data_IF_759535781476
#
_entry.id   IF_759535781476
#
_cell.length_a   1.000
_cell.length_b   1.000
_cell.length_c   1.000
_cell.angle_alpha   90.00
_cell.angle_beta   90.00
_cell.angle_gamma   90.00
#
_symmetry.space_group_name_H-M   'P 1'
#
loop_
_entity.id
_entity.type
_entity.pdbx_description
1 polymer ?
#
# COMPACT_ATOMS: atom_id res chain seq x y z
N UNK A 1 -4.50 8.78 1.02
CA UNK A 1 -4.95 8.03 -0.05
C UNK A 1 -6.18 9.39 -0.74
N UNK A 2 -7.20 9.47 0.19
CA UNK A 2 -8.05 10.66 -0.21
C UNK A 2 -7.20 11.88 -0.50
N UNK A 3 -6.32 12.33 0.12
CA UNK A 3 -5.53 13.37 0.33
C UNK A 3 -4.82 13.68 -1.13
N UNK A 4 -4.55 12.39 -1.34
CA UNK A 4 -3.74 12.51 -2.94
C UNK A 4 -5.16 12.17 -4.18
N UNK A 5 -5.93 12.16 -4.19
CA UNK A 5 -7.29 12.94 -4.73
C UNK A 5 -7.45 14.42 -4.91
N UNK A 6 -7.15 14.67 -3.96
CA UNK A 6 -7.48 15.99 -3.45
C UNK A 6 -6.25 16.60 -4.13
N UNK A 7 -4.95 15.89 -4.04
CA UNK A 7 -3.98 17.01 -5.15
C UNK A 7 -4.15 16.58 -6.80
N UNK A 8 -4.66 15.80 -7.06
CA UNK A 8 -5.04 15.34 -8.33
C UNK A 8 -5.84 16.46 -8.99
N UNK A 9 -6.58 17.00 -8.27
CA UNK A 9 -7.33 18.21 -8.63
C UNK A 9 -6.71 19.56 -8.62
N UNK A 10 -5.97 19.59 -7.81
CA UNK A 10 -5.31 21.07 -7.40
C UNK A 10 -4.05 20.73 -8.53
N UNK A 11 -3.39 19.79 -8.79
CA UNK A 11 -2.78 19.92 -10.43
C UNK A 11 -3.26 20.04 -11.63
N UNK A 12 -4.92 19.73 -11.87
CA UNK A 12 -5.46 19.77 -13.01
C UNK A 12 -5.90 21.10 -12.91
N UNK A 13 -5.48 22.28 -11.94
CA UNK A 13 -5.24 23.65 -12.60
C UNK A 13 -4.74 24.52 -13.14
N UNK A 14 -3.38 23.38 -12.59
CA UNK A 14 -1.82 23.38 -12.88
C UNK A 14 -1.70 22.74 -14.44
N UNK A 15 -1.84 22.12 -14.84
CA UNK A 15 -2.00 20.93 -15.95
C UNK A 15 -2.93 22.13 -17.25
N UNK A 16 -4.42 22.36 -16.89
CA UNK A 16 -5.15 23.13 -17.43
C UNK A 16 -4.63 24.41 -17.56
N UNK A 17 -3.67 25.34 -16.82
CA UNK A 17 -2.98 26.75 -17.02
C UNK A 17 -1.69 26.41 -18.13
N UNK A 18 -1.55 25.09 -18.22
CA UNK A 18 0.07 24.95 -19.10
C UNK A 18 -0.57 24.65 -20.62
N UNK A 19 -1.82 24.07 -20.76
CA UNK A 19 -1.76 23.92 -21.59
C UNK A 19 -2.88 25.31 -22.82
N UNK A 20 -3.25 26.10 -22.07
CA UNK A 20 -3.41 26.79 -22.12
C UNK A 20 -2.65 27.89 -22.65
N UNK A 21 -1.08 27.87 -22.53
CA UNK A 21 0.04 28.28 -23.43
C UNK A 21 0.30 27.67 -24.54
N UNK A 22 -0.14 26.63 -24.93
CA UNK A 22 0.01 25.87 -26.57
C UNK A 22 1.58 25.51 -26.40
N UNK A 23 2.43 25.10 -25.15
CA UNK A 23 4.14 25.10 -25.59
C UNK A 23 4.23 23.67 -25.48
N UNK A 24 2.83 22.50 -25.81
CA UNK A 24 2.71 21.24 -25.72
C UNK A 24 1.44 20.83 -25.96
N UNK A 25 1.86 19.16 -26.57
CA UNK A 25 0.57 18.61 -26.81
C UNK A 25 -0.18 18.81 -25.52
N UNK A 26 -1.87 18.57 -25.51
CA UNK A 26 -2.59 19.36 -24.56
C UNK A 26 -2.62 17.51 -23.73
N UNK A 27 -2.17 18.06 -22.54
CA UNK A 27 -1.56 16.82 -21.06
C UNK A 27 -2.92 16.74 -20.24
N UNK A 28 -3.84 18.07 -20.44
CA UNK A 28 -5.19 17.58 -19.43
C UNK A 28 -5.78 16.33 -19.82
N UNK A 29 -6.12 15.85 -20.84
CA UNK A 29 -7.00 14.15 -21.58
C UNK A 29 -6.22 13.43 -20.36
N UNK A 30 -4.80 12.99 -20.99
CA UNK A 30 -3.90 12.08 -19.86
C UNK A 30 -3.96 12.44 -18.35
N UNK A 31 -4.31 13.41 -18.24
CA UNK A 31 -4.31 13.40 -16.48
C UNK A 31 -5.15 13.16 -15.94
N UNK A 32 -6.71 13.66 -17.08
CA UNK A 32 -8.23 12.88 -16.92
C UNK A 32 -8.30 11.46 -16.07
N UNK A 33 -7.57 11.21 -17.42
CA UNK A 33 -7.34 9.25 -17.23
C UNK A 33 -6.37 8.62 -16.11
N UNK A 34 -5.51 9.53 -15.46
CA UNK A 34 -4.91 8.86 -14.69
C UNK A 34 -5.59 8.94 -13.56
N UNK A 35 -6.08 10.52 -13.27
CA UNK A 35 -7.27 10.71 -12.01
C UNK A 35 -8.25 9.44 -11.66
N UNK A 36 -9.07 9.12 -13.09
CA UNK A 36 -9.68 8.23 -13.52
C UNK A 36 -9.51 6.69 -12.98
N UNK A 37 -8.47 6.64 -13.01
CA UNK A 37 -7.59 5.11 -12.51
C UNK A 37 -7.22 4.81 -11.70
N UNK A 38 -6.98 6.11 -10.90
CA UNK A 38 -6.40 6.22 -9.34
C UNK A 38 -7.35 5.95 -8.66
N UNK A 39 -8.76 6.78 -9.01
CA UNK A 39 -10.03 6.90 -8.08
C UNK A 39 -10.83 5.39 -8.43
N UNK A 40 -10.30 4.43 -9.49
CA UNK A 40 -11.06 2.76 -9.55
C UNK A 40 -9.73 2.50 -8.57
N UNK A 41 -8.82 2.78 -8.98
CA UNK A 41 -8.11 1.63 -7.63
C UNK A 41 -8.17 1.85 -6.58
N UNK A 42 -8.50 3.14 -5.81
CA UNK A 42 -8.93 3.68 -4.57
C UNK A 42 -10.11 3.18 -4.39
N UNK A 43 -10.78 2.79 -5.09
CA UNK A 43 -12.31 2.12 -5.19
C UNK A 43 -12.26 0.81 -4.57
N UNK A 44 -11.59 0.19 -5.29
CA UNK A 44 -10.70 -1.52 -5.48
C UNK A 44 -9.93 -1.64 -3.95
N UNK A 45 -9.07 -0.71 -3.51
CA UNK A 45 -8.77 -0.84 -2.30
C UNK A 45 -9.71 -0.72 -1.32
N UNK A 46 -10.98 -0.05 -1.52
CA UNK A 46 -12.00 0.53 -0.30
C UNK A 46 -12.13 -1.26 0.01
N UNK A 47 -13.08 -1.63 -1.52
CA UNK A 47 -13.70 -2.62 -1.20
C UNK A 47 -12.97 -4.05 -0.84
N UNK A 48 -11.89 -3.97 -0.93
CA UNK A 48 -11.04 -4.90 -0.59
C UNK A 48 -10.72 -5.24 0.73
N UNK A 49 -10.42 -4.09 1.16
CA UNK A 49 -10.65 -4.24 3.03
C UNK A 49 -11.71 -4.43 3.32
N UNK A 50 -12.81 -3.88 3.05
CA UNK A 50 -13.95 -4.57 3.43
C UNK A 50 -14.34 -6.48 3.44
N UNK A 51 -13.85 -6.45 2.88
CA UNK A 51 -13.42 -7.97 2.33
C UNK A 51 -12.69 -9.23 3.16
N UNK A 52 -11.36 -7.96 3.33
CA UNK A 52 -10.45 -8.61 3.92
C UNK A 52 -11.04 -8.47 5.96
N UNK A 53 -11.70 -7.56 6.54
CA UNK A 53 -12.29 -7.07 7.49
C UNK A 53 -13.54 -8.45 7.97
N UNK A 54 -14.18 -8.11 6.48
CA UNK A 54 -15.50 -9.44 6.84
C UNK A 54 -14.58 -10.80 7.03
N UNK A 55 -13.54 -11.44 6.33
CA UNK A 55 -13.09 -12.83 6.46
C UNK A 55 -12.05 -12.47 7.89
N UNK A 56 -11.63 -11.85 8.53
CA UNK A 56 -10.96 -11.54 9.63
C UNK A 56 -12.08 -11.82 10.71
N UNK A 57 -13.38 -11.12 10.70
CA UNK A 57 -14.75 -11.42 11.58
C UNK A 57 -14.99 -12.19 11.55
N UNK A 58 -15.26 -13.38 10.07
CA UNK A 58 -15.44 -14.68 10.70
C UNK A 58 -14.77 -15.26 10.78
N UNK A 59 -13.28 -15.40 11.11
CA UNK A 59 -12.18 -16.19 11.57
C UNK A 59 -11.65 -15.70 13.31
N UNK A 60 -12.48 -14.38 13.43
CA UNK A 60 -12.64 -14.51 15.14
C UNK A 60 -13.32 -14.98 15.32
N UNK A 61 -14.88 -14.83 14.95
CA UNK A 61 -15.93 -15.33 15.76
C UNK A 61 -16.68 -16.57 15.55
N UNK A 62 -15.97 -17.40 14.41
CA UNK A 62 -16.58 -18.75 14.26
C UNK A 62 -15.29 -19.69 14.50
N UNK A 63 -14.99 -19.50 13.19
CA UNK A 63 -13.15 -20.51 13.03
C UNK A 63 -12.27 -20.74 14.57
N UNK A 64 -11.90 -19.48 15.26
CA UNK A 64 -10.98 -19.41 15.87
C UNK A 64 -11.55 -20.19 17.79
N UNK A 65 -13.38 -19.62 17.86
CA UNK A 65 -13.79 -20.38 18.82
C UNK A 65 -14.08 -21.73 18.64
N UNK A 66 -14.14 -22.52 17.11
CA UNK A 66 -14.74 -23.84 16.95
C UNK A 66 -13.49 -24.44 16.82
N UNK A 67 -12.26 -24.12 16.51
CA UNK A 67 -11.29 -24.65 16.39
C UNK A 67 -11.15 -24.91 18.31
N UNK A 68 -10.81 -23.73 19.32
CA UNK A 68 -10.53 -23.60 20.54
C UNK A 68 -11.31 -24.80 21.45
N UNK A 69 -12.67 -24.76 20.95
CA UNK A 69 -13.91 -26.34 21.65
C UNK A 69 -13.65 -27.07 20.99
N UNK A 70 -12.68 -27.41 19.99
CA UNK A 70 -13.00 -28.81 19.24
C UNK A 70 -13.64 -29.19 18.43
N UNK A 71 -14.82 -28.34 18.03
CA UNK A 71 -15.76 -28.53 17.31
C UNK A 71 -15.35 -29.69 15.84
N UNK A 72 -16.54 -30.70 16.03
CA UNK A 72 -16.37 -31.92 14.82
C UNK A 72 -16.73 -31.13 13.52
N UNK A 73 -17.26 -30.32 13.56
CA UNK A 73 -17.66 -29.44 12.12
C UNK A 73 -16.76 -28.49 11.88
N UNK A 74 -15.87 -28.47 12.98
CA UNK A 74 -14.90 -27.19 12.37
C UNK A 74 -14.03 -27.38 10.74
N UNK A 75 -13.62 -28.68 10.45
CA UNK A 75 -12.70 -28.76 9.29
C UNK A 75 -13.59 -28.79 8.25
N UNK A 76 -14.88 -28.68 7.75
CA UNK A 76 -15.82 -28.52 6.97
C UNK A 76 -15.43 -26.99 6.61
N UNK A 77 -16.34 -26.58 7.74
CA UNK A 77 -16.34 -24.70 8.01
C UNK A 77 -15.13 -24.03 7.41
N UNK A 78 -13.82 -24.49 8.24
CA UNK A 78 -12.63 -24.23 7.74
C UNK A 78 -11.89 -24.43 6.54
N UNK A 79 -12.39 -25.56 6.13
CA UNK A 79 -12.07 -25.93 4.06
C UNK A 79 -12.80 -25.02 3.43
N UNK A 80 -14.17 -24.71 3.95
CA UNK A 80 -14.88 -23.64 2.61
C UNK A 80 -14.46 -22.16 2.85
N UNK A 81 -14.20 -22.00 4.29
CA UNK A 81 -13.35 -20.96 4.85
C UNK A 81 -12.09 -20.33 3.76
N UNK A 82 -10.87 -21.06 3.79
CA UNK A 82 -10.24 -21.38 3.33
C UNK A 82 -9.64 -21.49 1.90
N UNK A 83 -10.46 -21.58 1.09
CA UNK A 83 -11.20 -21.84 -0.61
C UNK A 83 -11.76 -20.24 -0.76
N UNK A 84 -12.46 -19.90 0.11
CA UNK A 84 -12.59 -18.41 -0.55
C UNK A 84 -11.95 -17.63 0.01
N UNK A 85 -11.15 -17.51 1.53
CA UNK A 85 -10.26 -16.73 1.15
C UNK A 85 -9.16 -16.75 0.58
N UNK A 86 -8.98 -17.71 -0.21
CA UNK A 86 -7.78 -17.80 -1.46
C UNK A 86 -7.97 -16.78 -2.78
N UNK A 87 -9.61 -17.12 -3.18
CA UNK A 87 -10.27 -16.36 -4.06
C UNK A 87 -9.99 -15.29 -4.01
N UNK A 88 -9.78 -14.32 -3.07
CA UNK A 88 -9.85 -13.09 -2.30
C UNK A 88 -8.40 -13.16 -2.12
N UNK A 89 -7.42 -13.27 -2.19
CA UNK A 89 -6.37 -13.50 -1.74
C UNK A 89 -5.34 -13.54 -3.42
N UNK A 90 -6.40 -14.26 -3.96
CA UNK A 90 -6.01 -14.09 -5.75
C UNK A 90 -6.46 -12.53 -6.45
N UNK A 91 -7.57 -12.01 -5.71
CA UNK A 91 -8.30 -10.90 -6.40
C UNK A 91 -6.96 -9.71 -6.10
N UNK A 92 -6.40 -9.95 -4.81
CA UNK A 92 -5.43 -8.77 -4.37
C UNK A 92 -4.60 -9.22 -5.35
N UNK A 93 -3.83 -9.94 -6.07
CA UNK A 93 -2.92 -9.73 -6.85
C UNK A 93 -3.08 -9.40 -8.60
N UNK A 94 -4.33 -9.22 -8.56
CA UNK A 94 -4.75 -8.65 -9.72
C UNK A 94 -4.76 -7.01 -9.23
N UNK A 95 -5.11 -6.85 -7.67
CA UNK A 95 -5.01 -4.89 -7.64
C UNK A 95 -3.54 -4.51 -7.65
N UNK A 96 -2.65 -5.87 -7.32
CA UNK A 96 -1.34 -5.23 -7.45
C UNK A 96 -0.87 -4.49 -8.17
N UNK A 97 -1.15 -5.80 -9.55
CA UNK A 97 -1.64 -5.78 -10.98
C UNK A 97 -1.64 -4.19 -11.34
N UNK A 98 -2.21 -4.11 -10.98
CA UNK A 98 -3.35 -2.71 -11.38
C UNK A 98 -2.93 -1.30 -11.17
N UNK A 99 -2.08 -1.95 -10.01
CA UNK A 99 -1.53 -0.79 -8.85
C UNK A 99 -0.06 -0.28 -9.82
N UNK A 100 0.53 -1.40 -10.06
CA UNK A 100 1.83 -1.44 -10.99
C UNK A 100 1.86 -0.98 -12.32
N UNK A 101 1.25 -1.15 -12.92
CA UNK A 101 0.03 -0.55 -14.60
C UNK A 101 0.36 0.74 -13.98
N UNK A 102 -0.39 1.36 -13.42
CA UNK A 102 -1.08 2.86 -12.85
C UNK A 102 0.16 3.83 -12.63
N UNK A 103 0.82 2.97 -11.39
CA UNK A 103 2.35 3.60 -11.10
C UNK A 103 3.48 3.47 -12.59
N UNK A 104 3.36 2.48 -13.41
CA UNK A 104 4.28 2.71 -14.87
C UNK A 104 3.78 4.00 -15.71
N UNK A 105 2.39 3.93 -15.68
CA UNK A 105 2.26 5.32 -16.70
C UNK A 105 2.27 6.98 -15.89
N UNK A 106 1.96 6.90 -14.54
CA UNK A 106 2.34 7.59 -13.54
C UNK A 106 3.28 8.43 -13.45
N UNK A 107 4.73 7.37 -13.65
CA UNK A 107 5.80 7.59 -13.67
C UNK A 107 6.55 8.26 -15.11
N UNK A 108 6.17 7.59 -15.97
CA UNK A 108 6.20 7.74 -17.65
C UNK A 108 5.78 9.46 -17.56
N UNK A 109 4.56 9.91 -17.17
CA UNK A 109 4.28 11.15 -17.31
C UNK A 109 4.74 11.91 -16.33
N UNK A 110 5.32 11.82 -15.36
CA UNK A 110 6.24 12.41 -14.62
C UNK A 110 7.64 12.73 -15.17
N UNK A 111 8.20 11.93 -15.71
CA UNK A 111 9.01 12.08 -16.89
C UNK A 111 9.19 12.72 -17.57
N UNK A 112 8.52 12.58 -18.60
CA UNK A 112 8.19 12.90 -19.75
C UNK A 112 7.72 14.89 -19.21
N UNK A 113 6.86 15.30 -18.26
CA UNK A 113 6.58 16.58 -17.64
C UNK A 113 7.94 16.95 -16.96
N UNK A 114 8.67 16.18 -16.51
CA UNK A 114 10.25 16.78 -16.16
C UNK A 114 11.17 17.19 -17.51
N UNK A 115 10.64 16.39 -18.41
CA UNK A 115 11.69 16.58 -19.21
C UNK A 115 11.19 17.90 -20.39
N UNK A 116 10.16 17.94 -20.40
CA UNK A 116 9.15 19.41 -20.93
C UNK A 116 9.84 20.86 -20.46
N UNK A 117 9.76 20.51 -18.58
CA UNK A 117 10.02 21.96 -18.11
C UNK A 117 11.22 21.84 -18.18
N UNK A 118 12.49 20.64 -17.78
CA UNK A 118 13.53 20.99 -18.16
C UNK A 118 14.14 21.68 -19.53
N UNK A 119 13.20 21.41 -20.50
CA UNK A 119 13.71 22.54 -21.97
C UNK A 119 13.52 23.70 -21.59
N UNK A 120 12.07 24.45 -21.02
CA UNK A 120 11.90 25.86 -20.11
C UNK A 120 12.07 26.36 -19.41
N UNK A 121 12.80 25.58 -18.66
CA UNK A 121 13.52 26.56 -17.69
C UNK A 121 15.19 25.66 -17.33
N UNK A 122 16.15 26.86 -17.73
CA UNK A 122 17.46 26.92 -17.12
C UNK A 122 18.01 26.77 -15.74
N UNK A 123 17.34 27.52 -14.85
CA UNK A 123 17.56 27.27 -13.30
C UNK A 123 16.46 25.88 -12.86
N UNK A 124 17.86 25.20 -12.13
CA UNK A 124 17.40 23.88 -11.17
C UNK A 124 16.93 22.92 -12.43
N UNK A 125 17.34 23.08 -13.49
CA UNK A 125 17.25 21.64 -14.64
C UNK A 125 17.84 20.21 -13.92
N UNK A 126 18.78 20.48 -13.65
CA UNK A 126 19.45 19.50 -12.49
C UNK A 126 18.87 18.43 -12.04
N UNK A 127 18.28 18.84 -10.93
CA UNK A 127 18.13 19.25 -9.69
C UNK A 127 16.26 18.36 -10.25
N UNK A 128 15.98 18.72 -10.87
CA UNK A 128 14.57 18.32 -11.93
C UNK A 128 14.70 17.12 -12.14
N UNK A 129 15.86 16.92 -13.04
CA UNK A 129 16.45 15.82 -13.66
C UNK A 129 16.74 14.03 -12.48
N UNK A 130 17.46 15.00 -11.54
CA UNK A 130 17.68 14.04 -10.33
C UNK A 130 16.83 13.49 -9.60
N UNK A 131 15.34 14.24 -9.29
CA UNK A 131 14.46 14.11 -8.80
C UNK A 131 13.85 13.37 -9.20
N UNK A 132 13.44 13.22 -11.22
CA UNK A 132 12.79 12.19 -11.75
C UNK A 132 13.41 10.85 -11.47
N UNK A 133 14.81 10.96 -11.58
CA UNK A 133 15.44 9.81 -11.55
C UNK A 133 15.23 8.85 -10.55
N UNK A 134 15.62 9.32 -9.36
CA UNK A 134 14.87 8.75 -7.57
C UNK A 134 13.98 8.35 -7.50
N UNK A 135 12.96 9.17 -7.68
CA UNK A 135 11.42 8.71 -8.14
C UNK A 135 10.85 7.20 -8.86
N UNK A 136 11.76 7.20 -10.09
CA UNK A 136 12.11 6.01 -11.36
C UNK A 136 12.43 4.99 -10.21
N UNK A 137 13.72 5.07 -9.97
CA UNK A 137 14.13 4.68 -9.10
C UNK A 137 13.20 3.78 -7.92
N UNK A 138 13.07 4.38 -7.36
CA UNK A 138 12.33 4.59 -6.45
C UNK A 138 10.47 3.33 -6.33
N UNK A 139 9.92 3.23 -7.81
CA UNK A 139 8.90 3.03 -8.66
C UNK A 139 9.63 1.81 -8.76
N UNK A 140 10.85 1.20 -9.36
CA UNK A 140 11.46 0.06 -9.43
C UNK A 140 11.53 -0.54 -8.18
N UNK A 141 11.96 0.06 -6.68
CA UNK A 141 12.26 -1.34 -5.90
C UNK A 141 10.44 -1.31 -4.65
N UNK A 142 10.14 -0.31 -5.36
CA UNK A 142 8.37 -0.96 -5.24
C UNK A 142 7.72 -1.93 -5.81
N UNK A 143 7.98 -1.82 -7.16
CA UNK A 143 7.35 -3.42 -7.91
C UNK A 143 7.76 -4.64 -7.64
N UNK A 144 9.75 -4.63 -7.51
CA UNK A 144 10.20 -5.58 -6.67
C UNK A 144 9.51 -5.87 -5.34
N UNK A 145 9.29 -5.04 -4.51
CA UNK A 145 8.84 -5.31 -2.82
C UNK A 145 7.28 -6.14 -3.30
N UNK A 146 6.60 -5.83 -3.86
CA UNK A 146 5.37 -6.44 -4.04
C UNK A 146 5.28 -7.45 -4.79
N UNK A 147 6.43 -7.91 -5.53
CA UNK A 147 6.25 -9.21 -6.35
C UNK A 147 6.95 -9.85 -4.93
N UNK A 148 8.05 -9.11 -3.95
CA UNK A 148 8.69 -10.09 -3.31
C UNK A 148 7.50 -10.57 -2.02
N UNK A 149 6.60 -9.50 -1.58
CA UNK A 149 5.54 -9.65 -0.69
C UNK A 149 4.66 -10.58 -1.50
N UNK A 150 4.10 -10.82 -2.65
CA UNK A 150 3.11 -11.50 -3.12
C UNK A 150 3.45 -13.28 -3.22
N UNK A 151 4.90 -13.78 -2.86
CA UNK A 151 6.04 -14.97 -3.23
C UNK A 151 5.46 -15.32 -1.44
N UNK A 152 5.13 -14.83 -0.70
CA UNK A 152 5.15 -15.23 0.68
C UNK A 152 4.17 -16.42 1.13
N UNK A 153 4.17 -17.46 1.30
CA UNK A 153 3.46 -18.95 1.51
C UNK A 153 3.14 -19.03 3.07
N UNK A 154 3.87 -18.65 3.71
CA UNK A 154 3.72 -18.87 5.32
C UNK A 154 4.49 -17.76 5.90
N UNK A 155 4.81 -16.71 5.82
CA UNK A 155 5.24 -15.68 6.59
C UNK A 155 5.06 -15.22 8.03
N UNK A 156 6.32 -15.29 9.02
CA UNK A 156 6.30 -15.09 10.12
C UNK A 156 5.19 -14.03 10.97
N UNK A 157 4.49 -14.37 11.90
CA UNK A 157 3.76 -13.11 12.31
C UNK A 157 4.59 -11.76 12.60
N UNK A 158 5.62 -12.06 12.65
CA UNK A 158 6.32 -10.07 12.55
C UNK A 158 6.06 -9.68 11.07
N UNK A 159 6.44 -10.11 10.31
CA UNK A 159 5.87 -9.66 8.94
C UNK A 159 5.27 -9.09 8.95
N UNK A 160 3.82 -9.27 9.49
CA UNK A 160 2.33 -8.69 9.77
C UNK A 160 2.26 -7.38 10.42
N UNK A 161 3.17 -7.92 11.68
CA UNK A 161 2.98 -6.45 12.60
C UNK A 161 3.63 -5.44 11.73
N UNK A 162 5.30 -5.84 11.10
CA UNK A 162 5.96 -5.02 10.40
C UNK A 162 5.39 -4.25 9.37
N UNK A 163 4.69 -4.54 8.53
CA UNK A 163 3.41 -3.89 8.00
C UNK A 163 2.34 -2.92 8.04
N UNK A 164 1.66 -3.19 9.56
CA UNK A 164 0.91 -2.39 10.12
C UNK A 164 1.61 -1.16 10.79
N UNK A 165 2.93 -1.48 11.27
CA UNK A 165 3.79 0.06 11.49
C UNK A 165 4.15 0.35 10.24
N UNK A 166 4.40 0.12 9.22
CA UNK A 166 4.64 0.53 7.97
C UNK A 166 3.68 1.49 7.50
N UNK A 167 1.94 1.24 7.35
CA UNK A 167 1.21 2.06 7.43
C UNK A 167 1.06 3.44 7.91
N UNK A 168 0.93 3.06 9.43
CA UNK A 168 1.32 4.10 10.47
C UNK A 168 2.23 4.92 9.98
N UNK A 169 3.42 4.01 9.64
CA UNK A 169 4.80 5.87 9.68
C UNK A 169 4.23 6.04 8.02
N UNK A 170 3.84 5.37 6.85
CA UNK A 170 3.55 6.32 5.84
C UNK A 170 2.12 7.44 5.80
N UNK A 171 1.76 7.45 6.34
CA UNK A 171 0.13 8.06 7.00
C UNK A 171 0.51 9.78 7.07
N UNK A 172 1.92 10.14 7.64
CA UNK A 172 2.41 11.13 7.58
C UNK A 172 1.49 12.53 8.82
N UNK A 173 1.33 12.05 9.50
CA UNK A 173 0.01 12.71 10.55
C UNK A 173 1.26 12.85 11.46
N UNK A 174 1.72 14.43 11.14
CA UNK A 174 2.78 15.01 12.80
C UNK A 174 1.37 16.15 13.13
N UNK A 175 1.39 15.72 14.66
CA UNK A 175 0.23 16.33 15.68
C UNK A 175 0.99 15.68 16.84
N UNK A 176 1.13 14.68 17.07
CA UNK A 176 1.41 13.93 18.83
C UNK A 176 2.72 12.96 18.17
N UNK A 177 3.64 12.99 19.09
CA UNK A 177 4.67 12.32 19.52
C UNK A 177 4.77 10.64 20.22
N UNK A 178 4.08 10.52 18.95
CA UNK A 178 3.50 8.85 18.95
C UNK A 178 5.07 7.95 18.96
N UNK A 179 5.89 7.30 20.25
CA UNK A 179 7.00 6.95 20.15
C UNK A 179 6.78 5.84 19.58
N UNK A 180 6.07 4.74 19.18
CA UNK A 180 6.29 4.22 18.32
C UNK A 180 7.35 3.96 16.89
N UNK A 181 7.53 5.01 16.96
CA UNK A 181 8.96 5.58 15.51
C UNK A 181 10.12 4.81 16.20
N UNK A 182 10.34 4.76 16.95
CA UNK A 182 11.81 4.28 17.85
C UNK A 182 12.53 2.52 17.62
N UNK A 183 11.05 1.77 17.61
CA UNK A 183 11.19 0.64 17.55
C UNK A 183 11.15 0.14 16.28
N UNK A 184 12.29 -0.34 15.52
CA UNK A 184 12.70 -1.06 14.53
C UNK A 184 12.30 -2.82 14.34
N UNK A 185 11.28 -3.17 14.39
CA UNK A 185 11.34 -4.81 13.93
C UNK A 185 12.16 -4.96 12.79
N UNK A 186 12.89 -5.92 13.24
CA UNK A 186 14.03 -6.44 12.06
C UNK A 186 13.21 -7.86 11.57
N UNK A 187 13.21 -7.83 10.29
CA UNK A 187 12.70 -8.75 9.77
C UNK A 187 13.83 -10.04 9.36
N UNK A 188 13.89 -11.08 10.24
CA UNK A 188 15.32 -11.67 10.47
C UNK A 188 14.70 -13.30 9.93
N UNK A 189 15.68 -14.31 9.39
CA UNK A 189 15.67 -15.66 9.24
C UNK A 189 15.54 -15.61 7.86
N UNK A 190 14.20 -16.02 7.50
CA UNK A 190 13.68 -16.72 5.86
C UNK A 190 13.28 -15.11 6.15
N UNK A 191 12.40 -14.62 6.61
CA UNK A 191 12.05 -12.93 6.22
C UNK A 191 13.33 -11.73 5.92
N UNK A 192 14.73 -12.10 6.10
CA UNK A 192 15.63 -11.61 6.21
C UNK A 192 16.17 -10.83 4.81
N UNK A 193 15.36 -11.23 3.52
CA UNK A 193 15.59 -10.79 2.20
C UNK A 193 14.84 -9.58 1.72
N UNK A 194 13.59 -9.80 2.76
CA UNK A 194 12.53 -8.51 2.17
C UNK A 194 12.82 -7.81 3.26
N UNK A 195 13.59 -7.54 4.38
CA UNK A 195 13.51 -7.18 5.54
C UNK A 195 14.42 -5.61 4.73
N UNK A 196 16.05 -6.53 3.79
CA UNK A 196 16.86 -5.93 2.80
C UNK A 196 15.98 -5.14 1.59
N UNK A 197 15.02 -5.39 1.07
CA UNK A 197 14.06 -4.76 -0.19
C UNK A 197 13.31 -3.57 0.73
N UNK A 198 12.36 -4.12 1.81
CA UNK A 198 12.31 -2.70 2.49
C UNK A 198 13.37 -1.29 3.09
N UNK A 199 14.18 -1.93 4.03
CA UNK A 199 15.48 -1.23 4.11
C UNK A 199 15.83 -0.28 2.79
N UNK A 200 15.73 -0.78 1.43
CA UNK A 200 16.36 -0.42 0.23
C UNK A 200 15.48 0.56 -0.62
N UNK A 201 14.02 0.36 -0.17
CA UNK A 201 12.95 1.21 -0.23
C UNK A 201 13.00 2.57 0.72
N UNK A 202 13.36 2.40 2.26
CA UNK A 202 13.36 3.50 2.44
C UNK A 202 14.62 4.45 2.98
N UNK A 203 15.23 3.44 2.26
CA UNK A 203 16.34 4.71 1.92
C UNK A 203 16.49 5.46 0.79
N UNK A 204 16.11 5.03 -0.45
CA UNK A 204 15.64 5.89 -1.60
C UNK A 204 14.14 6.68 -1.50
N UNK A 205 13.77 6.34 -0.99
CA UNK A 205 12.41 7.51 -0.21
C UNK A 205 13.71 8.79 0.39
N UNK A 206 14.16 8.19 1.47
CA UNK A 206 15.25 9.65 2.62
C UNK A 206 15.84 9.84 0.74
N UNK A 207 16.62 9.25 0.17
CA UNK A 207 17.41 10.12 -0.92
C UNK A 207 16.19 11.11 -2.13
N UNK A 208 14.84 10.35 -2.29
CA UNK A 208 14.49 11.20 -2.93
C UNK A 208 13.23 12.38 -2.36
N UNK A 209 13.81 12.68 -0.81
CA UNK A 209 12.59 13.33 0.02
C UNK A 209 14.42 14.75 -0.03
N UNK A 210 15.06 13.94 0.06
CA UNK A 210 16.42 15.16 0.24
C UNK A 210 16.17 15.71 -1.50
N UNK A 211 16.51 14.93 -2.72
CA UNK A 211 16.09 15.42 -4.03
C UNK A 211 14.98 16.38 -3.81
N UNK A 212 13.92 16.10 -3.19
CA UNK A 212 12.61 17.30 -3.47
C UNK A 212 12.72 18.70 -2.96
N UNK A 213 13.66 18.30 -1.64
CA UNK A 213 14.02 19.69 -0.91
C UNK A 213 14.70 20.74 -1.98
N UNK A 214 15.66 19.89 -2.30
CA UNK A 214 16.63 20.65 -3.08
C UNK A 214 16.11 21.55 -4.57
N UNK A 215 15.50 20.46 -5.09
CA UNK A 215 14.24 21.01 -6.16
C UNK A 215 13.42 22.50 -5.69
N UNK A 216 13.08 22.05 -4.82
CA UNK A 216 11.75 23.20 -3.83
C UNK A 216 12.58 24.19 -3.53
N UNK A 217 14.26 23.92 -3.07
CA UNK A 217 14.98 25.21 -2.97
C UNK A 217 15.36 26.06 -4.05
N UNK A 218 15.20 25.35 -5.02
CA UNK A 218 15.91 25.92 -6.42
C UNK A 218 14.76 26.91 -7.17
N UNK A 219 13.89 26.19 -6.77
CA UNK A 219 12.74 27.12 -7.53
C UNK A 219 12.01 28.39 -7.12
N UNK A 220 12.33 28.96 -7.00
CA UNK A 220 11.19 30.30 -6.75
C UNK A 220 9.86 30.01 -6.61
N UNK A 221 8.92 30.61 -5.94
CA UNK A 221 7.59 30.42 -6.21
C UNK A 221 6.68 31.31 -6.95
N UNK A 222 7.80 32.05 -8.34
CA UNK A 222 7.64 32.15 -9.35
C UNK A 222 7.27 31.67 -10.50
N UNK A 223 7.64 30.16 -10.68
CA UNK A 223 7.92 29.55 -11.49
C UNK A 223 6.89 28.81 -11.77
N UNK A 224 5.87 28.88 -12.73
CA UNK A 224 4.45 27.83 -12.30
C UNK A 224 5.05 26.42 -13.00
N UNK A 225 5.67 26.30 -14.23
CA UNK A 225 5.87 24.98 -15.04
C UNK A 225 6.95 23.88 -13.58
N UNK A 226 7.57 24.72 -12.61
CA UNK A 226 8.51 24.03 -12.03
C UNK A 226 7.97 23.79 -10.53
N UNK A 227 7.10 25.15 -10.19
CA UNK A 227 5.78 24.96 -8.74
C UNK A 227 5.16 23.43 -9.31
N UNK A 228 4.50 23.29 -11.24
CA UNK A 228 3.55 22.08 -11.21
C UNK A 228 4.88 20.59 -11.36
N UNK A 229 5.58 20.74 -11.91
CA UNK A 229 6.70 19.72 -11.40
C UNK A 229 6.96 19.11 -10.24
N UNK A 230 7.12 20.01 -9.16
CA UNK A 230 7.32 19.90 -8.00
C UNK A 230 6.08 19.11 -7.04
N UNK A 231 4.87 19.57 -7.30
CA UNK A 231 3.43 19.37 -7.32
C UNK A 231 3.51 17.69 -7.43
N UNK A 232 3.51 18.01 -8.65
CA UNK A 232 3.95 16.11 -9.97
C UNK A 232 4.77 15.22 -9.04
N UNK A 233 5.89 15.53 -8.56
CA UNK A 233 6.76 15.24 -8.37
C UNK A 233 6.10 14.66 -6.87
N UNK A 234 5.97 15.09 -5.77
CA UNK A 234 5.35 14.91 -4.55
C UNK A 234 3.77 13.88 -4.61
N UNK A 235 3.07 14.22 -5.90
CA UNK A 235 1.97 13.35 -5.70
C UNK A 235 2.77 12.04 -6.17
N UNK A 236 3.27 11.49 -7.16
CA UNK A 236 4.05 10.30 -7.14
C UNK A 236 4.73 9.90 -6.24
N UNK A 237 5.39 10.66 -5.23
CA UNK A 237 6.08 9.96 -4.11
C UNK A 237 5.04 9.04 -2.76
N UNK A 238 4.11 10.22 -2.94
CA UNK A 238 2.86 9.95 -1.99
C UNK A 238 2.15 8.55 -2.42
N UNK A 239 1.96 8.62 -3.80
CA UNK A 239 1.39 7.96 -4.52
C UNK A 239 2.17 6.13 -4.05
N UNK A 240 3.21 6.15 -4.82
CA UNK A 240 4.18 5.15 -4.27
C UNK A 240 4.39 4.55 -2.89
N UNK A 241 4.25 5.52 -2.05
CA UNK A 241 4.55 5.23 -0.71
C UNK A 241 3.43 4.85 -0.19
N UNK A 242 2.13 5.24 -0.39
CA UNK A 242 1.04 5.11 0.14
C UNK A 242 0.49 3.53 -0.43
N UNK A 243 0.52 3.32 -1.33
CA UNK A 243 -0.26 2.19 -2.42
C UNK A 243 1.37 0.94 -2.01
N UNK A 244 2.83 1.42 -1.51
CA UNK A 244 3.62 0.02 -0.93
C UNK A 244 3.06 -0.19 0.23
N UNK A 245 2.90 0.36 1.03
CA UNK A 245 2.31 0.31 2.82
C UNK A 245 0.90 -0.74 2.72
N UNK A 246 -0.06 0.02 2.01
CA UNK A 246 -1.34 -0.41 1.54
C UNK A 246 -1.64 -2.14 1.48
N UNK A 247 -0.50 -2.38 -0.14
CA UNK A 247 -0.01 -3.41 -0.70
C UNK A 247 0.23 -4.42 -0.11
N UNK A 248 1.64 -4.49 1.15
CA UNK A 248 2.29 -4.48 1.71
C UNK A 248 1.27 -5.90 2.81
N UNK A 249 0.27 -4.44 3.58
CA UNK A 249 -0.28 -5.04 4.69
C UNK A 249 -1.38 -5.90 3.86
N UNK A 250 -2.49 -5.83 3.26
CA UNK A 250 -3.28 -6.44 2.72
C UNK A 250 -2.96 -8.20 1.99
N UNK A 251 -1.43 -7.92 1.81
CA UNK A 251 -0.68 -9.21 1.11
C UNK A 251 -0.42 -9.90 2.25
N UNK A 252 0.19 -9.10 3.46
CA UNK A 252 0.77 -9.93 4.70
C UNK A 252 -0.95 -10.68 5.36
N UNK A 253 -1.95 -9.89 5.25
CA UNK A 253 -3.00 -10.42 6.02
C UNK A 253 -3.91 -11.47 5.07
N UNK A 254 -3.61 -11.62 3.77
CA UNK A 254 -4.07 -12.75 3.53
C UNK A 254 -3.00 -14.05 3.66
N UNK A 255 -1.80 -14.26 3.35
CA UNK A 255 -0.36 -15.18 3.72
C UNK A 255 -0.21 -15.05 4.96
N UNK A 256 -0.70 -14.71 6.11
CA UNK A 256 -0.83 -14.86 7.55
C UNK A 256 -2.11 -16.00 8.14
N UNK A 257 -3.21 -15.27 7.64
CA UNK A 257 -4.28 -15.91 7.20
C UNK A 257 -4.86 -16.99 7.02
N UNK A 258 -4.17 -17.83 5.65
CA UNK A 258 -3.66 -18.83 5.38
C UNK A 258 -3.36 -19.48 5.85
N UNK A 259 -2.14 -18.95 6.12
CA UNK A 259 -0.91 -20.25 7.24
C UNK A 259 -1.88 -20.77 8.46
N UNK A 260 -2.08 -19.42 9.17
CA UNK A 260 -3.19 -19.90 10.38
C UNK A 260 -4.22 -20.85 10.06
N UNK A 261 -4.94 -20.90 9.01
CA UNK A 261 -6.20 -21.59 8.57
C UNK A 261 -5.34 -23.16 8.10
N UNK A 262 -4.19 -22.86 7.53
CA UNK A 262 -3.67 -24.54 7.22
C UNK A 262 -2.46 -25.01 8.67
N UNK A 263 -2.43 -24.42 9.51
CA UNK A 263 -1.92 -25.16 10.78
C UNK A 263 -3.00 -25.19 11.66
N UNK A 264 -4.23 -25.10 11.63
CA UNK A 264 -5.06 -25.70 12.25
C UNK A 264 -5.79 -26.60 11.50
N UNK A 265 -6.13 -26.37 10.34
CA UNK A 265 -6.40 -27.44 9.48
C UNK A 265 -5.02 -29.15 9.88
N UNK A 266 -4.33 -28.44 9.73
CA UNK A 266 -3.21 -29.43 9.95
C UNK A 266 -3.34 -30.42 11.04
N UNK A 267 -3.49 -29.50 12.46
CA UNK A 267 -3.57 -29.87 13.96
C UNK A 267 -5.07 -30.59 13.58
N UNK A 268 -5.88 -30.17 13.51
CA UNK A 268 -7.30 -31.05 13.73
C UNK A 268 -6.94 -32.72 12.53
N UNK A 269 -6.25 -32.44 11.44
CA UNK A 269 -6.38 -34.38 10.99
C UNK A 269 -5.23 -34.80 11.46
N UNK A 270 -4.06 -34.45 12.27
CA UNK A 270 -3.41 -35.26 12.93
C UNK A 270 -2.60 -34.25 14.34
N UNK A 271 -3.60 -34.56 15.09
CA UNK A 271 -3.50 -34.08 16.81
C UNK A 271 -2.75 -34.66 17.91
N UNK A 272 -2.00 -35.86 17.62
CA UNK A 272 -1.18 -36.12 18.22
C UNK A 272 0.67 -35.44 17.56
N UNK A 273 0.47 -35.52 16.20
CA UNK A 273 1.84 -35.10 15.54
C UNK A 273 1.98 -33.38 15.86
N UNK A 274 1.03 -32.41 15.70
CA UNK A 274 1.12 -30.87 15.82
C UNK A 274 0.86 -30.56 16.83
N UNK A 275 1.69 -29.41 17.26
CA UNK A 275 1.50 -28.41 18.51
C UNK A 275 0.34 -27.59 17.92
N UNK A 276 -0.54 -27.31 19.09
CA UNK A 276 -1.67 -26.36 19.38
C UNK A 276 -1.15 -25.09 18.27
N UNK A 277 -1.86 -24.52 16.88
CA UNK A 277 -1.51 -23.81 16.53
C UNK A 277 -1.41 -22.22 17.39
N UNK A 278 -0.55 -21.36 17.05
CA UNK A 278 -0.42 -19.87 17.95
C UNK A 278 -1.95 -19.19 17.94
N UNK A 279 -2.63 -19.18 16.80
CA UNK A 279 -3.41 -18.42 16.71
C UNK A 279 -4.87 -19.14 17.53
N UNK A 280 -4.80 -20.28 17.60
CA UNK A 280 -5.78 -20.82 18.67
C UNK A 280 -5.37 -20.77 19.89
N UNK A 281 -3.84 -21.01 20.45
CA UNK A 281 -3.32 -21.24 21.93
C UNK A 281 -3.81 -19.75 22.38
N UNK A 282 -3.41 -18.55 21.43
CA UNK A 282 -3.62 -16.91 21.72
C UNK A 282 -5.10 -16.57 22.07
N UNK A 283 -6.24 -17.74 21.13
CA UNK A 283 -7.52 -16.94 21.38
C UNK A 283 -8.05 -17.75 22.72
N UNK A 284 -7.34 -18.72 23.13
CA UNK A 284 -7.54 -19.98 23.95
C UNK A 284 -7.39 -18.90 25.61
N UNK A 285 -6.45 -18.63 25.33
CA UNK A 285 -6.09 -17.89 26.71
C UNK A 285 -6.59 -16.13 26.87
N UNK A 286 -6.50 -15.47 26.08
CA UNK A 286 -7.15 -14.44 26.12
C UNK A 286 -8.25 -13.90 25.60
N UNK A 287 -9.59 -14.92 24.69
CA UNK A 287 -10.19 -14.86 23.92
C UNK A 287 -10.00 -13.52 23.13
N UNK A 288 -8.80 -12.95 22.35
CA UNK A 288 -8.49 -11.74 21.73
C UNK A 288 -7.70 -12.33 20.73
N UNK A 289 -7.83 -11.99 19.50
CA UNK A 289 -6.99 -11.79 18.62
C UNK A 289 -5.96 -10.28 17.89
N UNK A 290 -5.23 -10.85 17.59
CA UNK A 290 -4.70 -10.07 16.91
C UNK A 290 -5.35 -9.42 15.57
N UNK A 291 -6.29 -10.42 15.28
CA UNK A 291 -7.33 -9.76 13.75
C UNK A 291 -8.07 -9.16 14.13
N UNK A 292 -8.40 -9.58 15.21
CA UNK A 292 -9.43 -8.71 15.62
C UNK A 292 -9.16 -6.90 16.01
N UNK A 293 -7.69 -6.80 16.25
CA UNK A 293 -7.47 -5.15 16.14
C UNK A 293 -7.43 -4.90 14.63
N UNK A 294 -6.80 -5.82 13.63
CA UNK A 294 -7.06 -5.39 12.12
C UNK A 294 -8.27 -4.97 11.91
N UNK A 295 -9.54 -5.79 12.20
CA UNK A 295 -10.64 -5.31 11.87
C UNK A 295 -11.08 -4.54 12.15
N UNK A 296 -10.56 -3.68 13.14
CA UNK A 296 -11.12 -2.41 13.61
C UNK A 296 -10.38 -1.38 12.62
N UNK A 297 -9.16 -2.04 12.65
CA UNK A 297 -8.47 -0.85 11.84
C UNK A 297 -8.95 -0.47 10.45
N UNK A 298 -9.48 -1.93 9.60
CA UNK A 298 -9.80 -1.73 8.67
C UNK A 298 -10.82 -1.67 8.06
N UNK A 299 -11.99 -1.29 9.17
CA UNK A 299 -13.89 -0.83 9.39
C UNK A 299 -13.58 0.40 9.51
N UNK A 300 -12.24 0.95 10.07
CA UNK A 300 -11.99 2.53 9.92
C UNK A 300 -11.63 3.32 8.77
N UNK A 301 -10.71 2.52 7.81
CA UNK A 301 -10.31 2.81 6.57
C UNK A 301 -11.59 2.98 5.28
N UNK A 302 -12.21 1.89 5.50
CA UNK A 302 -12.97 1.69 4.85
C UNK A 302 -14.05 2.77 5.19
N UNK A 303 -14.55 3.07 6.43
CA UNK A 303 -15.38 4.12 6.46
C UNK A 303 -14.74 5.62 6.19
N UNK A 304 -13.91 5.79 6.30
CA UNK A 304 -12.55 6.85 5.90
C UNK A 304 -13.19 7.16 4.38
N UNK A 305 -13.32 6.13 3.57
CA UNK A 305 -13.81 6.39 2.55
C UNK A 305 -14.72 6.35 1.65
N UNK A 306 -15.31 8.05 1.45
CA UNK A 306 -16.46 8.31 0.85
C UNK A 306 -16.98 8.22 -0.03
N UNK A 307 -18.08 6.93 -0.68
CA UNK A 307 -18.34 6.38 -1.94
C UNK A 307 -19.34 7.08 -2.42
N UNK A 308 -19.56 8.40 -1.93
CA UNK A 308 -20.37 9.75 -2.95
C UNK A 308 -19.30 10.12 -3.51
N UNK A 309 -18.00 10.31 -3.88
CA UNK A 309 -17.10 10.88 -4.07
C UNK A 309 -16.88 9.97 -5.67
N UNK A 310 -17.49 8.37 -5.31
CA UNK A 310 -16.97 7.99 -6.94
C UNK A 310 -18.46 7.48 -7.54
N UNK A 311 -19.57 8.02 -7.25
CA UNK A 311 -20.98 7.88 -8.08
C UNK A 311 -21.03 9.45 -9.24
N UNK A 312 -20.68 10.08 -8.66
CA UNK A 312 -20.78 11.34 -9.93
C UNK A 312 -19.98 11.16 -11.14
N UNK A 313 -21.09 10.52 -12.15
CA UNK A 313 -21.48 10.01 -13.71
C UNK A 313 -22.23 11.82 -14.10
#
# INVERSE_FOLDING_TARGET
MLDILDKFESISKMVHSIDNLGLTVPLRPRWDSLRRDFSELLWQFRTTAGNISGRLKMFCTTILPMAAARDGDVMQVLQSFMAISADHANFIRSIVEHAMRLGAVLASFHMEFAKFTSMQTKMGQKELRELSGKIHELDGIMRELSTSNGRLSNPDPTHLIYTVMRVGSSSGRRATRSRFSHQKLALTGPMAPLGAAYNSFDQKRSEVAHALYSAQLCFGKGDKLSTAQVSLSTLVIEEITTLESGLSLFLGIWARLLADSTDIYQWFKNPSTHRVPAAVADYTETRISFYSILVMALDIFVSGIDPSRFTKT
#
